data_IF_369487987456
#
_entry.id   IF_369487987456
#
_cell.length_a   1.000
_cell.length_b   1.000
_cell.length_c   1.000
_cell.angle_alpha   90.00
_cell.angle_beta   90.00
_cell.angle_gamma   90.00
#
_symmetry.space_group_name_H-M   'P 1'
#
loop_
_entity.id
_entity.type
_entity.pdbx_description
1 polymer ?
#
# COMPACT_ATOMS: atom_id res chain seq x y z
N UNK A 1 3.14 -6.40 26.37
CA UNK A 1 1.55 -6.65 25.68
C UNK A 1 0.83 -5.36 25.35
N UNK A 2 0.87 -4.88 24.61
CA UNK A 2 0.24 -3.49 24.20
C UNK A 2 -1.31 -3.73 24.06
N UNK A 3 -2.28 -3.27 24.25
CA UNK A 3 -4.07 -3.88 24.74
C UNK A 3 -3.88 -3.20 23.39
N UNK A 4 -4.76 -3.52 22.03
CA UNK A 4 -5.07 -3.30 20.71
C UNK A 4 -6.42 -3.11 21.34
N UNK A 5 -6.58 -1.57 21.71
CA UNK A 5 -7.83 -1.11 21.69
C UNK A 5 -8.34 -0.36 20.39
N UNK A 6 -8.44 -1.11 19.44
CA UNK A 6 -9.04 -0.48 17.97
C UNK A 6 -10.85 -0.17 18.68
N UNK A 7 -11.23 0.61 18.26
CA UNK A 7 -12.41 1.57 18.48
C UNK A 7 -13.47 0.91 17.07
N UNK A 8 -14.32 -0.18 17.43
CA UNK A 8 -15.13 -1.10 16.22
C UNK A 8 -16.29 -0.47 16.33
N UNK A 9 -16.20 0.56 16.84
CA UNK A 9 -17.96 1.86 16.90
C UNK A 9 -17.85 2.01 16.16
N UNK A 10 -17.00 3.01 15.12
CA UNK A 10 -17.09 3.57 13.93
C UNK A 10 -17.19 2.80 12.58
N UNK A 11 -16.53 1.24 12.64
CA UNK A 11 -16.65 0.56 11.77
C UNK A 11 -17.75 -0.05 11.32
N UNK A 12 -18.90 -0.19 12.23
CA UNK A 12 -20.15 -0.40 12.66
C UNK A 12 -21.29 0.53 11.65
N UNK A 13 -20.56 1.58 12.27
CA UNK A 13 -21.30 3.04 11.19
C UNK A 13 -21.73 3.16 9.89
N UNK A 14 -19.94 2.94 9.54
CA UNK A 14 -19.38 3.03 8.11
C UNK A 14 -20.13 2.14 6.93
N UNK A 15 -20.11 0.54 8.07
CA UNK A 15 -20.71 -0.56 7.46
C UNK A 15 -22.02 0.02 6.86
N UNK A 16 -23.31 0.26 7.47
CA UNK A 16 -24.59 0.89 7.14
C UNK A 16 -24.70 2.37 5.85
N UNK A 17 -23.64 2.93 6.24
CA UNK A 17 -23.54 3.96 5.17
C UNK A 17 -23.03 3.23 3.73
N UNK A 18 -22.32 2.24 3.91
CA UNK A 18 -21.75 1.30 2.65
C UNK A 18 -22.60 0.94 2.00
N UNK A 19 -23.81 0.01 3.02
CA UNK A 19 -24.81 -0.21 2.45
C UNK A 19 -26.09 0.39 1.73
N UNK A 20 -25.76 2.18 1.92
CA UNK A 20 -27.26 2.64 1.67
C UNK A 20 -26.99 3.58 0.31
N UNK A 21 -25.40 2.97 -0.24
CA UNK A 21 -24.92 3.69 -1.54
C UNK A 21 -25.21 2.67 -2.17
N UNK A 22 -24.57 3.20 -3.76
CA UNK A 22 -25.01 2.81 -5.06
C UNK A 22 -23.46 1.61 -5.01
N UNK A 23 -23.62 0.48 -5.88
CA UNK A 23 -22.37 -0.03 -5.79
C UNK A 23 -20.94 0.90 -6.23
N UNK A 24 -21.22 1.24 -7.39
CA UNK A 24 -20.40 2.04 -8.10
C UNK A 24 -20.00 3.37 -6.86
N UNK A 25 -20.36 3.79 -6.24
CA UNK A 25 -20.02 5.07 -5.16
C UNK A 25 -19.56 4.24 -4.06
N UNK A 26 -19.61 3.13 -4.00
CA UNK A 26 -18.88 2.01 -2.49
C UNK A 26 -18.02 1.54 -3.15
N UNK A 27 -17.83 1.09 -4.09
CA UNK A 27 -16.30 0.85 -4.96
C UNK A 27 -15.20 1.96 -4.96
N UNK A 28 -16.08 3.34 -5.13
CA UNK A 28 -15.10 4.11 -5.67
C UNK A 28 -14.44 4.98 -3.89
N UNK A 29 -15.51 4.98 -2.90
CA UNK A 29 -15.09 5.45 -1.79
C UNK A 29 -14.33 4.41 -1.65
N UNK A 30 -14.31 3.14 -1.21
CA UNK A 30 -13.69 1.91 -0.91
C UNK A 30 -12.02 2.35 -1.31
N UNK A 31 -11.42 2.37 -2.98
CA UNK A 31 -11.07 2.54 -3.49
C UNK A 31 -9.63 3.57 -3.06
N UNK A 32 -10.56 5.11 -2.85
CA UNK A 32 -9.99 6.21 -2.27
C UNK A 32 -9.46 5.83 -0.90
N UNK A 33 -10.10 5.47 0.15
CA UNK A 33 -10.01 4.77 1.33
C UNK A 33 -8.85 3.85 1.51
N UNK A 34 -8.66 2.96 0.75
CA UNK A 34 -7.70 1.85 0.84
C UNK A 34 -6.26 2.33 0.25
N UNK A 35 -6.66 3.00 -0.73
CA UNK A 35 -4.88 3.89 -1.00
C UNK A 35 -4.69 5.04 -0.21
N UNK A 36 -5.12 5.11 0.73
CA UNK A 36 -4.73 6.46 1.57
C UNK A 36 -4.10 5.17 2.78
N UNK A 37 -4.24 4.50 3.24
CA UNK A 37 -3.51 3.28 3.93
C UNK A 37 -2.46 3.07 3.28
N UNK A 38 -2.73 2.73 1.99
CA UNK A 38 -1.39 2.24 0.96
C UNK A 38 -0.31 3.36 0.97
N UNK A 39 -0.56 4.34 0.59
CA UNK A 39 0.34 5.73 0.41
C UNK A 39 1.08 5.72 1.95
N UNK A 40 0.52 5.83 3.15
CA UNK A 40 1.14 6.11 4.43
C UNK A 40 2.37 4.81 4.55
N UNK A 41 1.84 3.59 4.14
CA UNK A 41 2.96 2.84 4.32
C UNK A 41 3.82 2.71 3.07
N UNK A 42 4.11 3.62 1.62
CA UNK A 42 4.68 3.82 0.68
C UNK A 42 5.44 4.83 0.94
N UNK A 43 5.42 5.86 1.66
CA UNK A 43 5.92 6.57 2.21
C UNK A 43 7.30 6.66 3.25
N UNK A 44 6.54 5.52 4.50
CA UNK A 44 7.36 4.40 5.39
C UNK A 44 8.65 3.93 4.28
N UNK A 45 8.42 3.30 3.42
CA UNK A 45 8.69 2.21 2.50
C UNK A 45 10.22 3.16 2.24
N UNK A 46 9.49 4.30 1.88
CA UNK A 46 10.67 5.53 0.83
C UNK A 46 10.88 5.86 2.00
N UNK A 47 10.93 6.17 3.08
CA UNK A 47 12.05 6.41 3.78
C UNK A 47 13.28 5.68 4.56
N UNK A 48 12.84 4.60 4.62
CA UNK A 48 13.50 3.56 5.20
C UNK A 48 14.55 3.12 4.05
N UNK A 49 13.59 3.01 2.99
CA UNK A 49 14.79 2.22 1.61
C UNK A 49 16.17 3.01 1.66
N UNK A 50 17.07 2.15 1.58
CA UNK A 50 18.58 2.38 1.25
C UNK A 50 18.48 3.12 -0.31
N UNK A 51 19.60 4.35 -0.08
CA UNK A 51 19.28 5.19 -0.75
C UNK A 51 21.07 5.38 -1.62
N UNK A 52 21.08 5.01 -2.68
CA UNK A 52 22.29 4.93 -3.65
C UNK A 52 22.06 5.98 -4.79
N UNK A 53 21.44 5.88 -5.51
CA UNK A 53 21.07 6.46 -6.87
C UNK A 53 19.40 6.86 -6.33
N UNK A 54 18.82 6.51 -5.83
CA UNK A 54 17.57 6.90 -5.11
C UNK A 54 16.44 6.16 -6.00
N UNK A 55 16.69 5.21 -7.19
CA UNK A 55 15.92 4.10 -8.18
C UNK A 55 15.04 3.47 -7.21
N UNK A 56 15.74 3.16 -5.99
CA UNK A 56 14.93 2.07 -5.42
C UNK A 56 13.01 2.66 -4.57
N UNK A 57 13.64 3.81 -4.25
CA UNK A 57 13.04 5.06 -3.77
C UNK A 57 11.29 4.75 -4.84
N UNK A 58 11.98 5.86 -5.52
CA UNK A 58 11.29 6.45 -6.83
C UNK A 58 10.12 4.91 -7.48
N UNK A 59 10.66 3.73 -6.92
CA UNK A 59 10.02 2.39 -7.88
C UNK A 59 9.18 1.80 -6.30
N UNK A 60 8.94 2.48 -5.34
CA UNK A 60 7.97 1.73 -4.70
C UNK A 60 7.06 2.28 -4.64
N UNK A 61 5.93 1.94 -4.82
CA UNK A 61 4.63 2.24 -5.12
C UNK A 61 3.54 1.85 -4.57
N UNK A 62 2.37 2.49 -4.12
CA UNK A 62 1.00 2.33 -3.86
C UNK A 62 0.35 1.97 -5.10
N UNK A 63 -0.19 0.99 -4.75
CA UNK A 63 -1.54 0.32 -5.87
C UNK A 63 -2.60 -0.01 -5.37
N UNK A 64 -4.22 0.07 -5.77
CA UNK A 64 -5.19 -0.29 -5.67
C UNK A 64 -5.21 -1.34 -6.76
N UNK A 65 -5.26 -2.79 -6.14
CA UNK A 65 -5.88 -3.92 -6.46
C UNK A 65 -7.30 -4.57 -6.74
N UNK A 66 -8.30 -4.25 -7.80
CA UNK A 66 -9.13 -4.52 -8.08
C UNK A 66 -9.50 -6.19 -7.56
N UNK A 67 -10.31 -6.57 -6.27
CA UNK A 67 -9.96 -7.65 -6.29
C UNK A 67 -11.03 -8.23 -7.58
N UNK A 68 -11.37 -9.87 -8.16
CA UNK A 68 -11.67 -10.47 -9.28
C UNK A 68 -12.67 -10.78 -8.74
N UNK A 69 -12.97 -11.14 -6.99
CA UNK A 69 -14.31 -11.43 -6.61
C UNK A 69 -14.95 -10.38 -5.54
N UNK A 70 -16.52 -10.38 -5.51
CA UNK A 70 -17.26 -9.63 -5.25
C UNK A 70 -17.29 -8.21 -4.29
N UNK A 71 -16.77 -7.59 -5.00
CA UNK A 71 -17.10 -5.75 -4.60
C UNK A 71 -15.63 -5.56 -3.56
N UNK A 72 -14.96 -6.56 -3.08
CA UNK A 72 -13.73 -5.97 -2.13
C UNK A 72 -12.50 -5.24 -3.17
N UNK A 73 -12.12 -4.08 -2.66
CA UNK A 73 -11.07 -3.57 -3.08
C UNK A 73 -9.84 -3.44 -1.81
N UNK A 74 -8.99 -3.80 -2.65
CA UNK A 74 -7.49 -4.05 -1.50
C UNK A 74 -6.61 -3.09 -2.26
N UNK A 75 -6.14 -2.18 -1.32
CA UNK A 75 -4.99 -1.46 -1.75
C UNK A 75 -3.19 -2.03 -0.91
N UNK A 76 -2.39 -2.17 -1.90
CA UNK A 76 -1.18 -2.30 -1.43
C UNK A 76 0.34 -1.67 -1.87
N UNK A 77 1.28 -1.76 -1.20
CA UNK A 77 2.72 -1.36 -1.63
C UNK A 77 3.20 -2.40 -2.62
N UNK A 78 3.91 -1.69 -3.58
CA UNK A 78 5.07 -2.73 -4.40
C UNK A 78 6.07 -2.25 -4.75
N UNK A 79 6.96 -3.11 -4.94
CA UNK A 79 8.18 -2.46 -5.70
C UNK A 79 7.59 -2.67 -7.17
N UNK A 80 8.05 -1.58 -8.04
CA UNK A 80 7.82 -1.86 -9.70
C UNK A 80 8.90 -2.55 -10.16
N UNK A 81 9.27 -3.55 -10.97
CA UNK A 81 10.03 -3.75 -12.14
C UNK A 81 9.77 -3.50 -13.36
N UNK A 82 10.60 -4.09 -13.89
CA UNK A 82 10.70 -3.17 -15.31
C UNK A 82 10.48 -4.41 -16.32
N UNK A 83 10.24 -5.71 -16.00
CA UNK A 83 9.24 -7.01 -16.69
C UNK A 83 7.95 -6.35 -17.11
N UNK A 84 7.58 -6.50 -18.47
CA UNK A 84 6.47 -5.75 -19.33
C UNK A 84 5.29 -6.76 -18.68
N UNK A 85 5.52 -8.50 -18.37
CA UNK A 85 4.58 -9.23 -17.99
C UNK A 85 4.35 -9.26 -16.45
N UNK A 86 5.16 -8.61 -15.73
CA UNK A 86 4.70 -8.70 -13.84
C UNK A 86 5.66 -7.59 -13.22
N UNK A 87 5.65 -8.10 -11.77
CA UNK A 87 6.12 -6.62 -11.04
C UNK A 87 7.94 -7.37 -11.14
N UNK A 88 8.26 -8.43 -11.40
CA UNK A 88 9.35 -8.92 -11.48
C UNK A 88 10.30 -7.95 -12.67
N UNK A 89 11.82 -7.88 -12.12
CA UNK A 89 12.61 -6.91 -12.61
C UNK A 89 13.35 -7.74 -13.84
N UNK A 90 13.16 -7.57 -15.05
CA UNK A 90 14.61 -7.95 -16.22
C UNK A 90 15.73 -7.73 -15.87
N UNK A 91 16.17 -8.66 -16.10
CA UNK A 91 17.72 -8.94 -16.12
C UNK A 91 18.58 -8.87 -16.63
N UNK A 92 18.32 -8.21 -18.34
CA UNK A 92 18.74 -7.90 -19.23
C UNK A 92 18.89 -5.76 -18.40
N UNK A 93 18.36 -5.66 -18.00
CA UNK A 93 17.84 -3.69 -17.72
C UNK A 93 18.46 -3.32 -16.40
N UNK A 94 19.10 -4.44 -15.64
CA UNK A 94 19.22 -4.14 -14.23
C UNK A 94 19.98 -2.55 -13.65
N UNK A 95 20.75 -1.69 -14.28
CA UNK A 95 21.29 -0.76 -14.39
C UNK A 95 20.85 0.56 -15.27
N UNK A 96 20.33 -0.13 -16.87
CA UNK A 96 20.65 1.21 -16.99
C UNK A 96 18.63 2.05 -17.17
N UNK A 97 17.61 0.88 -17.13
CA UNK A 97 16.46 1.52 -16.79
C UNK A 97 15.97 2.13 -15.56
N UNK A 98 15.79 3.40 -15.69
CA UNK A 98 15.22 4.23 -14.25
C UNK A 98 13.87 3.38 -13.28
N UNK A 99 13.13 2.54 -14.54
CA UNK A 99 12.48 2.19 -13.73
C UNK A 99 12.31 0.79 -12.96
N UNK A 100 13.43 0.31 -13.02
CA UNK A 100 14.13 -1.19 -12.85
C UNK A 100 15.01 -1.32 -11.20
N UNK A 101 13.93 -2.01 -10.38
CA UNK A 101 14.41 -2.22 -8.73
C UNK A 101 15.09 -3.29 -8.66
N UNK A 102 15.34 -3.59 -9.43
CA UNK A 102 15.96 -5.56 -9.29
C UNK A 102 16.54 -5.77 -8.08
N UNK A 103 17.39 -4.68 -7.18
CA UNK A 103 18.20 -5.37 -6.23
C UNK A 103 17.06 -5.08 -4.94
N UNK A 104 16.01 -4.73 -4.65
CA UNK A 104 14.92 -4.75 -3.71
C UNK A 104 14.92 -5.74 -2.80
N UNK A 105 14.93 -7.30 -3.71
CA UNK A 105 14.66 -8.03 -3.32
C UNK A 105 15.87 -8.80 -2.19
N UNK A 106 16.97 -9.02 -2.77
CA UNK A 106 18.06 -8.93 -1.93
C UNK A 106 18.58 -8.63 -0.80
N UNK A 107 18.04 -6.65 -0.94
CA UNK A 107 18.44 -6.24 0.24
C UNK A 107 17.40 -6.36 1.41
N UNK A 108 16.39 -6.73 0.63
CA UNK A 108 15.06 -6.92 2.22
C UNK A 108 15.12 -8.47 2.71
N UNK A 109 15.75 -9.63 1.80
CA UNK A 109 15.82 -10.99 2.22
C UNK A 109 17.11 -10.99 2.91
N UNK A 110 18.20 -10.04 1.98
CA UNK A 110 19.46 -10.66 2.52
C UNK A 110 19.67 -12.04 1.04
N UNK A 111 20.80 -11.57 0.97
CA UNK A 111 21.56 -13.14 0.36
C UNK A 111 22.82 -14.28 0.89
N UNK A 112 23.45 -14.96 0.21
CA UNK A 112 24.27 -16.22 0.48
C UNK A 112 25.43 -15.30 1.02
N UNK A 113 25.47 -14.49 0.25
CA UNK A 113 26.66 -13.37 0.77
C UNK A 113 26.74 -12.07 1.34
N UNK A 114 25.64 -11.85 1.51
CA UNK A 114 25.29 -10.63 2.37
C UNK A 114 24.20 -10.71 3.55
N UNK A 115 24.28 -10.21 4.40
CA UNK A 115 22.95 -10.28 5.34
C UNK A 115 21.76 -9.06 4.68
N UNK A 116 20.44 -9.75 5.12
CA UNK A 116 19.63 -8.75 4.98
C UNK A 116 19.80 -7.12 5.98
N UNK A 117 19.11 -6.51 4.61
CA UNK A 117 19.03 -4.92 5.06
C UNK A 117 17.52 -4.59 4.92
N UNK A 118 16.26 -5.08 5.99
CA UNK A 118 14.92 -4.91 5.88
C UNK A 118 14.48 -3.43 6.04
N UNK A 119 13.53 -2.89 4.94
CA UNK A 119 13.22 -2.11 4.48
C UNK A 119 11.43 -1.74 4.81
N UNK A 120 10.90 -2.82 4.22
CA UNK A 120 10.07 -2.90 3.96
C UNK A 120 9.03 -3.51 5.20
N UNK A 121 9.73 -4.68 5.80
CA UNK A 121 9.02 -5.21 7.15
C UNK A 121 9.02 -4.32 8.23
N UNK A 122 10.21 -3.77 8.19
CA UNK A 122 10.18 -2.61 9.73
C UNK A 122 9.68 -1.14 9.31
N UNK A 123 8.64 -0.92 8.16
CA UNK A 123 7.71 0.00 7.89
C UNK A 123 6.47 -0.53 8.02
N UNK A 124 6.04 -1.93 7.82
CA UNK A 124 5.09 -2.33 8.07
C UNK A 124 4.56 -2.02 9.69
N UNK A 125 5.73 -2.67 10.04
CA UNK A 125 5.28 -3.36 11.86
C UNK A 125 5.34 -2.07 12.42
N UNK A 126 5.78 -1.00 11.62
CA UNK A 126 5.98 0.67 12.32
C UNK A 126 4.71 1.54 11.86
N UNK A 127 3.91 1.41 11.32
CA UNK A 127 3.20 2.13 10.18
C UNK A 127 1.88 1.56 10.28
N UNK A 128 2.03 0.04 10.68
CA UNK A 128 0.13 -0.87 10.38
C UNK A 128 -0.94 -0.06 10.95
N UNK A 129 -0.88 0.52 12.22
CA UNK A 129 -1.82 0.82 12.67
C UNK A 129 -2.10 2.73 12.22
N UNK A 130 -1.42 3.12 11.76
CA UNK A 130 -1.28 4.46 11.10
C UNK A 130 -2.19 4.80 9.81
N UNK A 131 -1.65 3.81 9.06
CA UNK A 131 -2.36 3.44 7.94
C UNK A 131 -3.39 2.67 7.89
N UNK A 132 -4.18 1.70 8.98
CA UNK A 132 -5.48 1.39 8.97
C UNK A 132 -6.50 2.81 9.60
N UNK A 133 -5.60 3.93 10.14
CA UNK A 133 -6.06 4.94 10.80
C UNK A 133 -6.78 5.52 9.76
N UNK A 134 -5.86 5.70 8.44
CA UNK A 134 -5.49 7.07 7.67
C UNK A 134 -6.35 6.18 6.87
N UNK A 135 -7.09 5.04 6.31
CA UNK A 135 -7.94 4.54 5.60
C UNK A 135 -9.08 4.72 6.34
N UNK A 136 -9.48 4.58 7.42
CA UNK A 136 -10.56 4.52 8.00
C UNK A 136 -11.30 6.07 8.10
N UNK A 137 -10.38 7.24 8.37
CA UNK A 137 -10.48 8.54 8.47
C UNK A 137 -11.01 9.03 6.76
N UNK A 138 -10.33 8.10 5.51
CA UNK A 138 -10.18 8.72 4.24
C UNK A 138 -11.88 8.36 3.74
N UNK A 139 -12.04 7.01 4.57
CA UNK A 139 -13.25 6.44 3.87
C UNK A 139 -14.18 7.57 4.56
N UNK A 140 -14.71 7.48 5.49
CA UNK A 140 -15.92 8.69 6.61
C UNK A 140 -15.40 9.77 5.39
N UNK A 141 -14.38 10.66 5.61
CA UNK A 141 -14.65 11.93 4.33
C UNK A 141 -15.22 11.45 2.75
N UNK A 142 -15.29 10.27 2.47
CA UNK A 142 -15.35 9.68 1.13
C UNK A 142 -16.63 9.53 1.15
N UNK A 143 -17.59 9.02 2.39
CA UNK A 143 -18.84 9.11 2.70
C UNK A 143 -19.74 9.72 2.28
N UNK A 144 -18.97 10.96 3.15
CA UNK A 144 -19.45 12.12 3.63
C UNK A 144 -19.75 12.72 2.14
N UNK A 145 -18.17 12.92 1.43
CA UNK A 145 -19.02 13.51 0.10
C UNK A 145 -19.81 12.72 -1.20
N UNK A 146 -20.26 11.97 -1.08
CA UNK A 146 -21.01 10.78 -1.33
C UNK A 146 -22.30 11.57 -0.98
N UNK A 147 -22.85 11.50 0.52
CA UNK A 147 -24.03 11.64 1.07
C UNK A 147 -24.42 13.16 0.55
N UNK A 148 -23.39 14.03 0.95
CA UNK A 148 -23.43 15.44 0.62
C UNK A 148 -23.24 16.17 -1.03
N UNK A 149 -24.13 14.98 -2.09
CA UNK A 149 -24.23 15.31 -3.45
C UNK A 149 -25.55 15.17 -3.55
#
# INVERSE_FOLDING_TARGET
MDDFNIDFSGFLDVSKELEELSKAESTKVLRQATYAGAAVLRDEVRAKAPRRTGKLARNIMASSQRSRKNGEVSAGVYVRGSNKEGTNSDNSMKAKDPRNAYYWRFLEEGTSKMPPVPFIRPAFDSKADEAASAAIEKLNQAIDGVLNK
#
